data_IF_817660188920
#
_entry.id   IF_817660188920
#
_cell.length_a   1.000
_cell.length_b   1.000
_cell.length_c   1.000
_cell.angle_alpha   90.00
_cell.angle_beta   90.00
_cell.angle_gamma   90.00
#
_symmetry.space_group_name_H-M   'P 1'
#
loop_
_entity.id
_entity.type
_entity.pdbx_description
1 polymer ?
#
# COMPACT_ATOMS: atom_id res chain seq x y z
N UNK A 1 -5.28 1.84 3.45
CA UNK A 1 -6.34 2.64 2.96
C UNK A 1 -6.63 2.63 1.85
N UNK A 2 -8.03 1.77 1.61
CA UNK A 2 -8.58 1.60 0.39
C UNK A 2 -9.68 3.14 0.14
N UNK A 3 -9.48 4.08 -1.04
CA UNK A 3 -9.94 5.30 -1.19
C UNK A 3 -10.77 5.11 -2.69
N UNK A 4 -11.60 6.02 -2.74
CA UNK A 4 -12.44 5.81 -3.97
C UNK A 4 -11.46 5.91 -5.46
N UNK A 5 -10.25 6.31 -5.50
CA UNK A 5 -9.24 6.37 -6.64
C UNK A 5 -8.90 4.86 -6.79
N UNK A 6 -9.10 4.09 -5.98
CA UNK A 6 -8.62 2.56 -5.89
C UNK A 6 -9.07 2.09 -6.92
N UNK A 7 -10.60 2.16 -6.76
CA UNK A 7 -11.42 1.65 -8.00
C UNK A 7 -10.66 1.93 -9.26
N UNK A 8 -10.27 3.24 -9.35
CA UNK A 8 -10.42 3.85 -10.92
C UNK A 8 -8.76 3.47 -11.32
N UNK A 9 -7.69 3.59 -10.39
CA UNK A 9 -6.29 3.29 -10.64
C UNK A 9 -5.84 2.34 -9.87
N UNK A 10 -6.10 1.30 -9.50
CA UNK A 10 -5.91 -0.05 -9.21
C UNK A 10 -4.69 -0.14 -8.00
N UNK A 11 -4.84 1.49 -7.36
CA UNK A 11 -3.50 1.25 -6.20
C UNK A 11 -4.39 1.23 -5.09
N UNK A 12 -3.58 0.98 -3.58
CA UNK A 12 -3.87 1.71 -2.48
C UNK A 12 -2.88 1.86 -1.74
N UNK A 13 -2.88 2.67 -1.01
CA UNK A 13 -2.33 3.70 -0.11
C UNK A 13 -1.94 2.55 1.08
N UNK A 14 -0.20 2.67 1.49
CA UNK A 14 0.05 2.06 2.75
C UNK A 14 0.62 2.91 3.40
N UNK A 15 0.33 2.56 4.84
CA UNK A 15 1.09 3.28 5.78
C UNK A 15 2.09 2.89 6.94
N UNK A 16 3.79 3.46 7.15
CA UNK A 16 4.38 2.59 7.84
C UNK A 16 4.09 3.23 9.10
N UNK A 17 3.85 2.54 9.88
CA UNK A 17 3.60 2.65 11.92
C UNK A 17 4.48 3.40 12.40
N UNK A 18 5.82 3.32 12.17
CA UNK A 18 6.74 3.84 12.68
C UNK A 18 7.56 5.19 12.41
N UNK A 19 7.57 4.94 10.84
CA UNK A 19 7.95 6.73 10.17
C UNK A 19 6.64 7.21 10.41
N UNK A 20 5.54 6.92 10.19
CA UNK A 20 4.60 7.39 9.86
C UNK A 20 4.61 7.94 7.82
N UNK A 21 5.10 7.04 7.25
CA UNK A 21 5.43 7.24 6.16
C UNK A 21 3.87 7.17 5.39
N UNK A 22 3.19 7.66 4.21
CA UNK A 22 2.43 6.92 3.36
C UNK A 22 3.22 6.43 2.26
N UNK A 23 3.00 5.68 1.09
CA UNK A 23 3.54 5.38 -0.09
C UNK A 23 2.06 4.53 -0.89
N UNK A 24 1.58 4.95 -1.99
CA UNK A 24 0.69 4.08 -3.17
C UNK A 24 1.19 3.94 -3.94
N UNK A 25 1.21 2.42 -3.48
CA UNK A 25 1.55 1.64 -4.40
C UNK A 25 0.21 0.24 -5.06
N UNK A 26 0.54 -0.10 -6.69
CA UNK A 26 -0.37 -1.14 -7.30
C UNK A 26 -0.83 -2.34 -6.08
N UNK A 27 -2.09 -2.62 -6.28
CA UNK A 27 -2.70 -3.39 -5.66
C UNK A 27 -1.96 -4.99 -5.86
N UNK A 28 -1.51 -5.61 -7.11
CA UNK A 28 -0.56 -6.60 -6.80
C UNK A 28 0.87 -6.25 -6.69
N UNK A 29 1.37 -5.04 -6.16
CA UNK A 29 2.43 -5.24 -5.29
C UNK A 29 2.15 -5.52 -3.76
N UNK A 30 1.28 -5.28 -3.47
CA UNK A 30 0.67 -5.44 -1.65
C UNK A 30 1.75 -6.84 -0.84
N UNK A 31 1.33 -7.65 -1.76
CA UNK A 31 1.92 -9.03 -1.37
C UNK A 31 3.64 -9.04 -1.01
N UNK A 32 3.95 -8.85 -2.02
CA UNK A 32 5.27 -8.58 -1.94
C UNK A 32 5.53 -7.53 -0.92
N UNK A 33 5.39 -5.88 -0.88
CA UNK A 33 5.67 -5.63 -0.08
C UNK A 33 5.27 -5.51 1.40
N UNK A 34 4.51 -6.27 1.80
CA UNK A 34 4.47 -6.90 3.30
C UNK A 34 5.05 -8.16 3.54
N UNK A 35 5.54 -8.63 2.16
CA UNK A 35 6.43 -10.02 2.44
C UNK A 35 8.25 -9.30 3.04
N UNK A 36 8.34 -8.02 2.25
CA UNK A 36 9.68 -7.76 2.84
C UNK A 36 9.84 -6.87 3.98
N UNK A 37 9.03 -6.30 4.49
CA UNK A 37 8.37 -5.57 5.51
C UNK A 37 8.10 -6.51 7.33
N UNK A 38 7.24 -7.78 6.65
CA UNK A 38 7.09 -8.25 7.80
C UNK A 38 7.88 -9.72 8.07
N UNK A 39 8.73 -9.91 7.10
CA UNK A 39 9.79 -11.69 6.70
C UNK A 39 10.62 -11.54 7.92
#
# INVERSE_FOLDING_TARGET
TIDGDTMADNTVTVRDRDTASQERIGIDKVTEFLRDRIG
#
